data_IF_927065510183
#
_entry.id   IF_927065510183
#
_cell.length_a   1.000
_cell.length_b   1.000
_cell.length_c   1.000
_cell.angle_alpha   90.00
_cell.angle_beta   90.00
_cell.angle_gamma   90.00
#
_symmetry.space_group_name_H-M   'P 1'
#
loop_
_entity.id
_entity.type
_entity.pdbx_description
1 polymer ?
#
# COMPACT_ATOMS: atom_id res chain seq x y z
N UNK A 1 -40.51 -77.18 29.22
CA UNK A 1 -40.10 -75.64 29.62
C UNK A 1 -39.03 -75.78 28.68
N UNK A 2 -39.26 -75.13 27.72
CA UNK A 2 -37.48 -74.53 27.48
C UNK A 2 -38.13 -72.95 27.55
N UNK A 3 -36.82 -71.81 28.21
CA UNK A 3 -36.72 -70.68 27.83
C UNK A 3 -36.20 -70.16 26.76
N UNK A 4 -36.34 -69.62 25.68
CA UNK A 4 -36.28 -68.57 24.56
C UNK A 4 -36.14 -67.21 25.26
N UNK A 5 -34.50 -67.36 25.32
CA UNK A 5 -34.01 -65.80 25.68
C UNK A 5 -33.14 -65.20 24.39
N UNK A 6 -33.61 -64.86 23.71
CA UNK A 6 -33.11 -63.78 22.91
C UNK A 6 -32.38 -62.15 23.27
N UNK A 7 -31.23 -62.66 22.99
CA UNK A 7 -30.08 -61.49 23.78
C UNK A 7 -29.99 -60.60 22.40
N UNK A 8 -31.11 -59.30 22.47
CA UNK A 8 -30.02 -58.13 21.78
C UNK A 8 -29.52 -57.75 21.89
N UNK A 9 -28.58 -58.07 20.70
CA UNK A 9 -27.08 -57.36 20.82
C UNK A 9 -27.25 -55.62 20.20
N UNK A 10 -27.04 -54.53 21.37
CA UNK A 10 -27.59 -53.40 20.32
C UNK A 10 -25.84 -52.75 19.88
N UNK A 11 -25.90 -52.56 19.04
CA UNK A 11 -24.30 -51.76 17.84
C UNK A 11 -24.72 -50.72 17.98
N UNK A 12 -23.59 -49.69 18.81
CA UNK A 12 -23.66 -48.07 18.89
C UNK A 12 -23.08 -47.85 17.81
N UNK A 13 -23.14 -47.81 16.46
CA UNK A 13 -22.90 -47.11 15.50
C UNK A 13 -22.57 -45.29 15.84
N UNK A 14 -21.50 -45.02 16.63
CA UNK A 14 -20.51 -43.14 16.63
C UNK A 14 -20.22 -43.00 15.57
N UNK A 15 -21.26 -42.40 14.36
CA UNK A 15 -20.14 -41.58 13.45
C UNK A 15 -19.79 -40.28 13.99
N UNK A 16 -18.32 -40.40 13.91
CA UNK A 16 -17.44 -39.43 14.18
C UNK A 16 -17.65 -38.29 13.18
N UNK A 17 -18.47 -37.72 12.88
CA UNK A 17 -18.00 -36.45 11.29
C UNK A 17 -16.90 -35.49 12.02
N UNK A 18 -15.82 -35.88 10.74
CA UNK A 18 -15.14 -34.93 11.05
C UNK A 18 -15.32 -33.66 10.04
N UNK A 19 -15.35 -32.42 10.76
CA UNK A 19 -15.91 -31.29 10.08
C UNK A 19 -14.50 -30.87 9.55
N UNK A 20 -13.79 -31.09 8.62
CA UNK A 20 -12.80 -30.30 7.84
C UNK A 20 -13.10 -29.22 7.93
N UNK A 21 -12.62 -28.41 8.29
CA UNK A 21 -12.93 -27.18 8.23
C UNK A 21 -11.60 -26.73 7.20
N UNK A 22 -11.93 -26.57 5.98
CA UNK A 22 -10.55 -26.02 5.07
C UNK A 22 -10.78 -24.64 5.02
N UNK A 23 -9.81 -24.03 5.64
CA UNK A 23 -8.99 -22.83 5.68
C UNK A 23 -8.54 -22.42 4.48
N UNK A 24 -9.59 -21.63 3.75
CA UNK A 24 -8.66 -21.17 2.03
C UNK A 24 -7.82 -20.27 3.22
N UNK A 25 -6.53 -20.06 2.94
CA UNK A 25 -6.01 -18.83 3.09
C UNK A 25 -5.66 -17.83 1.51
N UNK A 26 -6.76 -16.79 1.70
CA UNK A 26 -6.95 -15.60 0.60
C UNK A 26 -5.63 -14.88 0.55
N UNK A 27 -4.75 -14.93 -0.29
CA UNK A 27 -3.68 -13.84 -0.04
C UNK A 27 -4.03 -12.53 -1.74
N UNK A 28 -3.14 -11.72 -1.22
CA UNK A 28 -3.75 -10.39 -2.65
C UNK A 28 -2.47 -10.00 -2.62
N UNK A 29 -1.67 -9.44 -3.83
CA UNK A 29 -0.52 -7.99 -4.42
C UNK A 29 -1.06 -7.26 -5.22
N UNK A 30 -0.98 -6.31 -4.71
CA UNK A 30 -1.16 -5.54 -5.19
C UNK A 30 0.24 -4.34 -5.62
N UNK A 31 0.05 -4.41 -6.89
CA UNK A 31 1.41 -3.98 -7.84
C UNK A 31 0.77 -2.23 -7.66
N UNK A 32 1.66 -1.45 -7.50
CA UNK A 32 2.06 0.06 -8.09
C UNK A 32 3.08 0.41 -8.47
N UNK A 33 2.97 1.02 -9.80
CA UNK A 33 4.45 1.41 -10.53
C UNK A 33 3.97 2.67 -10.59
N UNK A 34 5.55 3.87 -9.92
CA UNK A 34 5.72 5.14 -10.16
C UNK A 34 6.34 4.97 -11.58
N UNK A 35 5.82 6.55 -12.57
CA UNK A 35 5.92 6.64 -13.69
C UNK A 35 6.68 7.83 -14.07
N UNK A 36 6.31 9.29 -13.17
CA UNK A 36 6.50 10.69 -13.39
C UNK A 36 6.29 11.00 -11.87
N UNK A 37 7.32 11.83 -11.71
CA UNK A 37 6.90 12.80 -10.76
C UNK A 37 7.25 14.33 -11.37
N UNK A 38 6.80 15.52 -10.93
CA UNK A 38 7.30 16.45 -11.68
C UNK A 38 6.62 17.55 -10.40
N UNK A 39 7.89 18.52 -10.03
CA UNK A 39 7.33 19.70 -9.45
C UNK A 39 8.60 20.91 -10.08
N UNK A 40 8.50 21.27 -11.65
CA UNK A 40 8.88 22.19 -12.14
C UNK A 40 9.23 23.82 -11.56
N UNK A 41 8.61 24.02 -10.36
CA UNK A 41 8.21 24.93 -10.06
C UNK A 41 9.35 25.15 -8.57
N UNK A 42 10.01 24.17 -8.33
CA UNK A 42 10.78 23.68 -7.28
C UNK A 42 10.13 24.50 -5.75
N UNK A 43 8.75 24.14 -5.74
CA UNK A 43 8.02 24.34 -4.41
C UNK A 43 7.63 23.44 -3.54
N UNK A 44 7.46 23.56 -2.01
CA UNK A 44 7.42 23.43 -1.20
C UNK A 44 5.47 23.07 -1.35
N UNK A 45 4.76 22.70 0.11
CA UNK A 45 3.76 22.13 -0.08
C UNK A 45 2.84 24.04 0.45
N UNK A 46 3.55 24.69 0.97
CA UNK A 46 2.91 26.33 1.26
C UNK A 46 3.20 26.99 0.22
N UNK A 47 3.53 26.74 -0.90
CA UNK A 47 3.92 27.25 -1.99
C UNK A 47 5.40 28.42 -1.31
N UNK A 48 5.87 28.06 -1.18
CA UNK A 48 7.70 28.88 -0.93
C UNK A 48 8.43 27.47 -1.53
N UNK A 49 9.16 28.53 -1.61
CA UNK A 49 10.67 27.50 -2.14
C UNK A 49 11.36 26.56 -1.68
N UNK A 50 11.60 25.66 -2.25
CA UNK A 50 12.50 24.58 -1.48
C UNK A 50 13.77 25.32 -0.90
N UNK A 51 15.09 25.59 -1.65
CA UNK A 51 16.53 26.53 -1.10
C UNK A 51 16.27 27.83 -0.94
N UNK A 52 15.06 27.89 -0.32
CA UNK A 52 14.73 29.82 0.22
C UNK A 52 15.42 30.76 -0.57
N UNK A 53 16.02 31.39 -0.39
CA UNK A 53 16.23 32.92 -1.13
C UNK A 53 16.76 32.44 -2.61
N UNK A 54 17.89 31.73 -2.22
CA UNK A 54 18.71 31.37 -3.65
C UNK A 54 18.33 30.61 -4.69
N UNK A 55 17.64 29.81 -4.51
CA UNK A 55 16.68 29.28 -5.38
C UNK A 55 17.37 28.04 -5.78
N UNK A 56 17.00 27.05 -5.56
CA UNK A 56 17.30 25.44 -6.11
C UNK A 56 16.49 24.83 -5.97
N UNK A 57 16.71 23.71 -6.69
CA UNK A 57 15.84 22.04 -6.54
C UNK A 57 15.35 21.14 -5.95
N UNK A 58 14.85 20.59 -5.28
CA UNK A 58 14.01 19.90 -3.98
C UNK A 58 14.71 18.61 -4.30
N UNK A 59 15.63 18.48 -2.88
CA UNK A 59 16.02 17.32 -2.61
C UNK A 59 14.86 15.85 -2.16
N UNK A 60 13.96 15.73 -3.58
CA UNK A 60 13.23 14.86 -3.25
C UNK A 60 12.88 13.52 -2.47
N UNK A 61 12.33 13.51 -1.08
CA UNK A 61 12.03 12.19 -0.78
C UNK A 61 10.83 11.37 -0.70
N UNK A 62 10.13 10.41 -1.22
CA UNK A 62 9.02 9.72 -1.41
C UNK A 62 8.54 8.70 -0.60
N UNK A 63 7.35 9.25 0.28
CA UNK A 63 6.86 7.87 1.28
C UNK A 63 5.50 7.26 0.84
N UNK A 64 5.21 5.89 0.40
CA UNK A 64 4.09 5.78 -0.20
C UNK A 64 3.77 5.02 1.10
N UNK A 65 2.27 5.16 0.89
CA UNK A 65 1.89 4.55 2.08
C UNK A 65 0.38 3.63 2.04
N UNK A 66 0.50 2.47 1.99
CA UNK A 66 -0.83 1.63 1.72
C UNK A 66 -1.61 1.77 2.45
N UNK A 67 -3.11 2.17 3.02
CA UNK A 67 -4.14 2.26 3.31
C UNK A 67 -5.26 1.56 2.80
N UNK A 68 -6.43 1.44 4.08
CA UNK A 68 -7.93 0.80 3.33
C UNK A 68 -8.30 2.05 2.62
N UNK A 69 -9.55 1.60 1.78
CA UNK A 69 -10.38 2.52 1.19
C UNK A 69 -11.27 3.16 2.38
N UNK A 70 -11.62 4.83 2.19
CA UNK A 70 -12.31 5.55 3.28
C UNK A 70 -11.13 5.96 3.90
N UNK A 71 -9.83 6.09 4.02
CA UNK A 71 -9.01 6.31 5.36
C UNK A 71 -9.16 7.80 5.32
N UNK A 72 -8.75 8.20 6.58
CA UNK A 72 -9.21 9.27 6.67
C UNK A 72 -7.70 10.45 5.40
N UNK A 73 -8.07 11.73 5.14
CA UNK A 73 -7.10 12.15 4.00
C UNK A 73 -5.64 13.02 4.87
N UNK A 74 -5.35 12.38 6.04
CA UNK A 74 -3.76 13.16 6.75
C UNK A 74 -2.91 12.78 5.91
N UNK A 75 -1.86 13.27 5.96
CA UNK A 75 -0.61 13.33 5.65
C UNK A 75 0.17 12.12 6.86
N UNK A 76 -0.74 11.92 7.52
CA UNK A 76 -0.01 10.90 8.45
C UNK A 76 0.59 9.85 7.88
N UNK A 77 2.07 9.53 7.18
CA UNK A 77 2.30 8.70 6.92
C UNK A 77 2.86 7.37 7.14
N UNK A 78 3.31 7.38 8.72
CA UNK A 78 3.42 6.31 10.15
C UNK A 78 2.61 5.40 9.62
N UNK A 79 1.05 5.50 9.31
CA UNK A 79 -0.09 4.76 9.86
C UNK A 79 -0.61 4.19 8.10
N UNK A 80 0.30 3.29 8.21
CA UNK A 80 0.04 2.70 6.83
C UNK A 80 0.12 1.11 6.71
N UNK A 81 -1.10 0.27 7.42
CA UNK A 81 -1.47 -0.72 7.82
C UNK A 81 -1.52 -1.73 6.91
N UNK A 82 -1.26 -1.53 5.31
CA UNK A 82 -1.32 -2.20 4.39
C UNK A 82 0.51 -2.32 3.55
N UNK A 83 1.00 -1.76 4.70
CA UNK A 83 2.49 -1.54 4.63
C UNK A 83 3.32 -0.09 3.28
N UNK A 84 4.32 0.55 3.98
CA UNK A 84 5.31 1.30 2.80
C UNK A 84 6.63 1.01 2.70
N UNK A 85 6.54 1.78 1.27
CA UNK A 85 7.76 2.34 0.99
C UNK A 85 9.02 3.60 0.98
N UNK A 86 9.67 3.68 1.37
CA UNK A 86 10.17 5.19 1.61
C UNK A 86 11.64 4.94 0.56
N UNK A 87 11.65 6.11 -0.31
CA UNK A 87 13.19 6.09 -0.95
C UNK A 87 13.95 7.07 -0.57
N UNK A 88 15.58 6.97 -0.74
CA UNK A 88 16.41 8.02 -0.50
C UNK A 88 15.89 8.74 -0.79
N UNK A 89 16.98 10.46 -1.37
CA UNK A 89 16.81 11.44 -1.77
C UNK A 89 16.75 11.00 -3.29
N UNK A 90 16.03 11.73 -4.31
CA UNK A 90 15.91 11.39 -5.60
C UNK A 90 16.57 12.67 -6.15
N UNK A 91 17.27 14.02 -5.80
CA UNK A 91 17.82 14.75 -5.87
C UNK A 91 17.38 15.41 -7.14
N UNK A 92 15.74 15.48 -8.00
CA UNK A 92 15.27 16.59 -8.48
C UNK A 92 13.53 16.69 -8.72
N UNK A 93 13.32 17.76 -9.33
CA UNK A 93 12.14 18.28 -9.28
C UNK A 93 11.41 17.59 -10.31
N UNK A 94 11.83 17.34 -11.46
CA UNK A 94 11.07 16.80 -12.85
C UNK A 94 12.01 15.58 -13.29
N UNK A 95 11.23 14.28 -13.12
CA UNK A 95 11.67 12.95 -13.48
C UNK A 95 10.70 11.65 -13.50
N UNK A 96 11.61 10.91 -14.45
CA UNK A 96 10.90 9.58 -14.54
C UNK A 96 11.00 8.79 -13.73
N UNK A 97 10.27 7.97 -12.89
CA UNK A 97 10.76 6.79 -11.78
C UNK A 97 10.94 5.40 -13.13
N UNK A 98 12.31 4.54 -12.74
CA UNK A 98 13.00 3.75 -13.27
C UNK A 98 12.10 2.66 -13.43
N UNK A 99 12.30 1.69 -14.54
CA UNK A 99 11.00 0.85 -14.73
C UNK A 99 11.43 -0.70 -13.80
N UNK A 100 12.27 -1.04 -13.32
CA UNK A 100 12.70 -1.89 -12.25
C UNK A 100 12.75 -1.84 -10.57
N UNK A 101 13.47 -0.59 -10.54
CA UNK A 101 13.73 -0.04 -9.01
C UNK A 101 13.64 1.62 -9.14
N UNK A 102 12.97 1.84 -7.98
CA UNK A 102 13.07 3.51 -7.68
C UNK A 102 14.52 3.86 -7.14
N UNK A 103 15.07 5.20 -6.43
CA UNK A 103 15.78 5.30 -5.79
C UNK A 103 16.31 4.38 -4.75
N UNK A 104 17.40 4.41 -4.19
CA UNK A 104 17.61 3.51 -2.89
C UNK A 104 16.85 1.86 -2.51
N UNK A 105 17.05 1.10 -3.74
CA UNK A 105 16.44 0.22 -3.94
C UNK A 105 15.26 -0.54 -3.51
N UNK A 106 14.19 0.89 -3.05
CA UNK A 106 12.75 0.32 -3.94
C UNK A 106 11.77 -0.02 -4.76
N UNK A 107 11.56 -1.49 -5.29
CA UNK A 107 11.04 -1.40 -6.27
C UNK A 107 9.98 -0.34 -7.66
N UNK A 108 9.94 -0.94 -8.42
CA UNK A 108 9.26 -0.37 -9.11
C UNK A 108 8.55 -1.52 -10.19
N UNK A 109 7.47 -2.25 -10.10
CA UNK A 109 6.48 -1.98 -9.38
C UNK A 109 6.73 -2.36 -8.02
N UNK A 110 6.10 -1.42 -6.88
CA UNK A 110 5.92 -1.84 -5.36
C UNK A 110 4.77 -3.05 -5.57
N UNK A 111 5.10 -3.76 -4.53
CA UNK A 111 4.10 -4.68 -4.20
C UNK A 111 4.19 -4.64 -2.50
N UNK A 112 2.18 -4.60 -2.66
CA UNK A 112 1.89 -4.81 -1.07
C UNK A 112 1.01 -5.79 -1.24
N UNK A 113 1.05 -6.57 -0.07
CA UNK A 113 0.62 -8.16 0.11
C UNK A 113 -0.37 -8.25 1.44
N UNK A 114 -1.28 -9.23 1.14
CA UNK A 114 -1.48 -9.07 2.45
C UNK A 114 -2.94 -10.23 2.55
N UNK A 115 -3.44 -10.78 3.71
CA UNK A 115 -4.41 -12.15 3.22
C UNK A 115 -5.28 -11.49 2.92
N UNK A 116 -6.35 -10.77 3.69
CA UNK A 116 -7.62 -10.22 2.81
C UNK A 116 -7.77 -8.97 2.26
N UNK A 117 -8.59 -8.71 1.31
CA UNK A 117 -8.17 -7.98 0.53
C UNK A 117 -9.79 -7.07 0.81
N UNK A 118 -10.20 -5.85 0.95
CA UNK A 118 -11.30 -5.49 1.69
C UNK A 118 -12.13 -4.65 0.14
N UNK A 119 -11.55 -4.97 -0.76
CA UNK A 119 -12.44 -3.99 -2.42
C UNK A 119 -11.77 -3.43 -2.68
N UNK A 120 -10.74 -2.52 -2.14
CA UNK A 120 -10.61 -1.04 -2.59
C UNK A 120 -8.88 -0.54 -1.52
N UNK A 121 -8.39 0.43 -1.70
CA UNK A 121 -7.70 1.06 -1.36
C UNK A 121 -7.49 2.55 -1.48
N UNK A 122 -6.40 2.64 -0.47
CA UNK A 122 -6.38 3.95 -0.78
C UNK A 122 -4.60 4.04 -0.45
N UNK A 123 -3.98 5.08 -1.42
CA UNK A 123 -2.39 5.27 -1.53
C UNK A 123 -1.54 6.51 -1.36
N UNK A 124 -1.53 6.41 -0.15
CA UNK A 124 -1.14 7.85 0.45
C UNK A 124 0.45 7.93 -0.19
N UNK A 125 0.80 9.19 -1.30
CA UNK A 125 2.02 9.68 -1.65
C UNK A 125 2.81 10.67 -0.62
N UNK A 126 3.52 10.86 0.28
CA UNK A 126 3.84 12.17 0.65
C UNK A 126 5.79 12.19 0.73
N UNK A 127 5.79 13.59 -0.48
CA UNK A 127 6.92 13.87 -0.90
C UNK A 127 7.38 15.26 0.18
N UNK A 128 8.48 14.66 0.93
CA UNK A 128 9.62 15.96 1.32
C UNK A 128 11.04 16.33 0.69
N UNK A 129 10.88 17.13 0.63
CA UNK A 129 12.81 17.90 0.59
C UNK A 129 13.33 17.40 1.57
N UNK A 130 14.41 17.28 1.66
CA UNK A 130 15.18 16.23 2.22
C UNK A 130 16.26 16.77 2.86
N UNK A 131 16.45 18.09 3.78
CA UNK A 131 17.79 19.04 4.15
C UNK A 131 18.31 18.38 5.16
N UNK A 132 19.60 18.65 4.70
CA UNK A 132 20.81 18.03 5.51
C UNK A 132 21.26 18.70 6.61
N UNK A 133 20.75 19.64 6.87
CA UNK A 133 20.64 20.89 8.43
C UNK A 133 19.17 21.05 8.66
N UNK A 134 18.32 20.55 8.94
CA UNK A 134 17.29 20.82 8.98
C UNK A 134 16.08 19.78 9.86
N UNK A 135 14.92 20.04 9.89
CA UNK A 135 13.62 19.29 9.51
C UNK A 135 13.35 18.78 7.91
N UNK A 136 12.98 17.84 7.80
CA UNK A 136 12.77 17.56 6.12
C UNK A 136 11.36 18.58 5.70
N UNK A 137 11.39 19.36 4.78
CA UNK A 137 10.07 20.27 4.41
C UNK A 137 9.22 19.59 3.64
N UNK A 138 8.13 19.92 4.12
CA UNK A 138 6.68 19.16 3.55
C UNK A 138 6.80 19.73 1.77
N UNK A 139 6.98 19.15 0.89
CA UNK A 139 6.49 19.30 -0.89
C UNK A 139 5.41 18.88 -1.01
N UNK A 140 4.68 18.11 -1.01
CA UNK A 140 3.51 17.73 -1.59
C UNK A 140 3.40 16.47 -1.16
N UNK A 141 1.32 15.92 -1.34
CA UNK A 141 0.55 14.80 -0.76
C UNK A 141 -0.24 14.56 -1.48
N UNK A 142 -0.45 13.20 -2.15
CA UNK A 142 -1.53 12.71 -3.14
C UNK A 142 -1.88 11.61 -2.55
N UNK A 143 -3.48 11.50 -2.80
CA UNK A 143 -4.02 10.28 -2.02
C UNK A 143 -4.90 9.44 -3.27
N UNK A 144 -4.20 8.95 -3.84
CA UNK A 144 -5.17 7.93 -4.59
C UNK A 144 -6.24 6.83 -4.07
N UNK A 145 -7.24 7.20 -4.74
CA UNK A 145 -8.39 6.01 -3.45
C UNK A 145 -9.01 5.56 -4.62
N UNK A 146 -9.02 4.26 -4.65
CA UNK A 146 -10.00 3.56 -5.74
C UNK A 146 -10.60 2.10 -5.14
N UNK A 147 -11.86 1.63 -5.51
CA UNK A 147 -11.86 0.40 -5.65
C UNK A 147 -11.54 -0.70 -6.83
N UNK A 148 -11.40 -1.54 -6.24
CA UNK A 148 -10.25 -2.60 -6.88
C UNK A 148 -11.14 -4.19 -6.67
N UNK A 149 -11.86 -4.96 -7.41
CA UNK A 149 -11.79 -6.52 -7.35
C UNK A 149 -10.61 -7.25 -7.98
N UNK A 150 -10.22 -8.37 -7.14
CA UNK A 150 -8.80 -9.22 -7.38
C UNK A 150 -9.12 -9.74 -8.77
N UNK A 151 -7.94 -9.53 -9.23
CA UNK A 151 -8.00 -9.94 -11.13
C UNK A 151 -8.42 -8.32 -11.84
N UNK A 152 -8.75 -7.62 -11.56
CA UNK A 152 -8.94 -6.20 -12.01
C UNK A 152 -7.74 -5.67 -12.08
N UNK A 153 -6.91 -4.82 -13.62
CA UNK A 153 -5.99 -3.90 -13.31
C UNK A 153 -6.71 -2.65 -13.34
N UNK A 154 -6.03 -1.34 -12.64
CA UNK A 154 -6.44 -0.22 -13.35
C UNK A 154 -5.08 0.40 -13.69
N UNK A 155 -5.19 0.88 -14.96
CA UNK A 155 -4.52 1.12 -16.30
C UNK A 155 -3.56 2.45 -15.85
N UNK A 156 -3.66 3.83 -15.23
CA UNK A 156 -3.11 5.03 -15.10
C UNK A 156 -4.13 6.11 -14.74
N UNK A 157 -3.33 6.72 -13.37
CA UNK A 157 -4.02 7.37 -12.52
C UNK A 157 -2.64 8.77 -12.97
N UNK A 158 -3.14 10.03 -13.00
CA UNK A 158 -2.59 11.83 -13.27
C UNK A 158 -2.90 12.36 -11.92
N UNK A 159 -2.42 12.48 -11.78
CA UNK A 159 -2.05 13.62 -10.74
C UNK A 159 -1.49 14.67 -10.64
N UNK A 160 -2.33 15.97 -10.44
CA UNK A 160 -1.68 17.56 -10.54
C UNK A 160 -2.12 17.91 -8.87
N UNK A 161 -1.43 18.62 -8.82
CA UNK A 161 -1.45 19.67 -7.55
C UNK A 161 -2.56 20.83 -7.85
N UNK A 162 -3.50 21.18 -7.45
CA UNK A 162 -4.39 22.26 -7.90
C UNK A 162 -4.21 23.22 -6.71
#
# INVERSE_FOLDING_TARGET
MRDWRCTQTAILLVTVTFLQFQTVESAYQLRVRAHRYRNSDSRLSDDSSCDGFFGGQCENRFNFCMRGHGASRDNNWNNCPRGSFTTGEVGDDDFYFGTYQIYSGVPNPMVFSGTIWEGGFQLLVVVYDEDPVGSDDHVDNVYAEEYLSPGHSISQVVWKKY
#
